data_IF_715641037180
#
_entry.id   IF_715641037180
#
_cell.length_a   1.000
_cell.length_b   1.000
_cell.length_c   1.000
_cell.angle_alpha   90.00
_cell.angle_beta   90.00
_cell.angle_gamma   90.00
#
_symmetry.space_group_name_H-M   'P 1'
#
loop_
_entity.id
_entity.type
_entity.pdbx_description
1 polymer ?
#
# COMPACT_ATOMS: atom_id res chain seq x y z
N UNK A 1 -11.73 -6.76 -5.77
CA UNK A 1 -10.11 -6.76 -5.33
C UNK A 1 -9.05 -7.32 -6.45
N UNK A 2 -7.72 -7.12 -6.55
CA UNK A 2 -7.03 -7.34 -7.61
C UNK A 2 -5.69 -8.33 -6.40
N UNK A 3 -5.58 -9.61 -7.50
CA UNK A 3 -4.85 -10.47 -6.77
C UNK A 3 -3.46 -10.42 -7.11
N UNK A 4 -2.91 -9.22 -7.39
CA UNK A 4 -1.93 -8.85 -8.22
C UNK A 4 -0.15 -9.73 -7.06
N UNK A 5 -0.71 -9.21 -6.34
CA UNK A 5 0.35 -9.87 -5.13
C UNK A 5 0.54 -11.27 -4.77
N UNK A 6 -0.77 -11.36 -4.46
CA UNK A 6 -0.51 -12.85 -4.52
C UNK A 6 -0.31 -14.06 -6.12
N UNK A 7 -0.55 -13.08 -7.44
CA UNK A 7 -0.11 -13.52 -8.36
C UNK A 7 1.43 -14.05 -8.60
N UNK A 8 2.22 -13.00 -8.24
CA UNK A 8 3.24 -12.37 -8.10
C UNK A 8 4.12 -13.21 -7.69
N UNK A 9 3.34 -14.07 -6.10
CA UNK A 9 3.84 -15.13 -5.05
C UNK A 9 4.06 -16.60 -6.22
N UNK A 10 2.46 -16.81 -6.74
CA UNK A 10 2.05 -17.77 -7.02
C UNK A 10 2.98 -18.46 -8.80
N UNK A 11 4.07 -16.83 -8.83
CA UNK A 11 4.95 -16.96 -10.39
C UNK A 11 6.28 -17.25 -9.69
N UNK A 12 6.01 -17.58 -8.44
CA UNK A 12 7.70 -17.42 -7.47
C UNK A 12 8.43 -16.34 -7.51
N UNK A 13 7.86 -15.14 -7.44
CA UNK A 13 8.77 -14.12 -7.20
C UNK A 13 8.99 -14.04 -5.65
N UNK A 14 8.53 -14.34 -4.88
CA UNK A 14 8.67 -14.49 -3.43
C UNK A 14 8.58 -15.66 -2.55
N UNK A 15 9.67 -15.90 -1.51
CA UNK A 15 9.56 -17.25 -0.44
C UNK A 15 8.35 -16.86 0.49
N UNK A 16 7.72 -15.64 0.92
CA UNK A 16 6.68 -15.42 1.48
C UNK A 16 5.73 -14.36 1.19
N UNK A 17 4.45 -14.42 1.52
CA UNK A 17 3.03 -13.75 0.82
C UNK A 17 3.38 -12.66 2.56
N UNK A 18 3.14 -11.53 2.25
CA UNK A 18 3.33 -10.73 4.09
C UNK A 18 1.67 -9.63 3.48
N UNK A 19 0.70 -10.02 4.21
CA UNK A 19 -0.30 -9.03 4.27
C UNK A 19 -0.27 -7.99 5.47
N UNK A 20 -0.02 -6.73 5.06
CA UNK A 20 0.33 -5.82 6.40
C UNK A 20 -1.10 -4.94 6.21
N UNK A 21 -1.61 -4.71 7.23
CA UNK A 21 -3.15 -3.75 7.42
C UNK A 21 -4.26 -4.46 8.49
N UNK A 22 -4.13 -3.36 9.36
CA UNK A 22 -5.58 -3.98 10.44
C UNK A 22 -6.81 -3.58 10.04
N UNK A 23 -7.94 -3.37 11.16
CA UNK A 23 -9.14 -2.51 10.87
C UNK A 23 -9.00 -1.26 10.43
N UNK A 24 -8.35 -0.95 9.23
CA UNK A 24 -8.79 0.75 9.10
C UNK A 24 -10.29 1.36 9.32
N UNK A 25 -9.83 2.77 9.33
CA UNK A 25 -11.00 3.42 8.96
C UNK A 25 -12.15 3.05 7.67
N UNK A 26 -11.63 2.92 6.97
CA UNK A 26 -12.85 2.29 5.85
C UNK A 26 -12.91 1.15 5.87
N UNK A 27 -12.45 0.18 6.73
CA UNK A 27 -12.88 -1.52 6.80
C UNK A 27 -13.42 -1.82 8.11
N UNK A 28 -14.00 -1.13 8.85
CA UNK A 28 -14.19 -1.13 10.24
C UNK A 28 -15.91 -1.51 10.60
N UNK A 29 -16.65 -0.59 9.47
CA UNK A 29 -17.85 -1.16 8.92
C UNK A 29 -17.89 -1.98 8.28
N UNK A 30 -17.35 -3.16 7.46
CA UNK A 30 -16.79 -3.60 6.49
C UNK A 30 -16.77 -5.00 6.95
N UNK A 31 -16.03 -5.37 8.05
CA UNK A 31 -15.00 -6.86 7.98
C UNK A 31 -15.10 -6.74 9.92
N UNK A 32 -15.46 -7.93 10.35
CA UNK A 32 -15.02 -8.69 11.70
C UNK A 32 -14.15 -8.51 12.25
N UNK A 33 -12.61 -8.84 10.95
CA UNK A 33 -10.85 -9.03 10.76
C UNK A 33 -10.58 -8.43 10.93
N UNK A 34 -9.21 -7.95 10.88
CA UNK A 34 -8.31 -7.37 10.23
C UNK A 34 -7.98 -7.42 8.55
N UNK A 35 -7.27 -6.25 7.33
CA UNK A 35 -7.68 -6.20 6.53
C UNK A 35 -6.44 -7.95 6.24
N UNK A 36 -5.21 -7.72 6.58
CA UNK A 36 -4.37 -8.60 6.24
C UNK A 36 -5.25 -10.31 6.27
N UNK A 37 -5.82 -10.35 7.51
CA UNK A 37 -6.11 -11.79 7.53
C UNK A 37 -7.65 -12.10 6.80
N UNK A 38 -8.21 -10.94 6.38
CA UNK A 38 -9.63 -11.28 5.08
C UNK A 38 -8.15 -11.72 3.94
N UNK A 39 -7.22 -11.26 3.54
CA UNK A 39 -6.37 -11.52 2.42
C UNK A 39 -5.31 -12.76 2.60
N UNK A 40 -5.21 -13.33 4.05
CA UNK A 40 -4.31 -14.12 4.23
C UNK A 40 -5.66 -15.91 4.00
N UNK A 41 -7.02 -15.31 4.35
CA UNK A 41 -7.84 -16.53 3.82
C UNK A 41 -8.00 -16.84 2.31
N UNK A 42 -7.95 -15.44 1.39
CA UNK A 42 -7.90 -15.40 0.69
C UNK A 42 -6.78 -16.24 -0.64
N UNK A 43 -5.63 -15.76 -0.11
CA UNK A 43 -4.54 -16.40 -0.26
C UNK A 43 -4.43 -17.95 -0.05
N UNK A 44 -4.99 -18.48 1.27
CA UNK A 44 -4.50 -19.64 1.41
C UNK A 44 -6.09 -20.85 0.80
N UNK A 45 -7.07 -20.15 0.28
CA UNK A 45 -8.42 -20.83 -0.63
C UNK A 45 -7.71 -20.45 -1.96
N UNK A 46 -6.66 -20.04 -2.38
CA UNK A 46 -5.95 -20.02 -4.02
C UNK A 46 -4.94 -21.06 -3.55
N UNK A 47 -4.41 -21.50 -2.46
CA UNK A 47 -3.65 -22.54 -2.43
C UNK A 47 -2.34 -21.98 -2.29
N UNK A 48 -1.99 -21.07 -1.60
CA UNK A 48 -1.06 -20.75 -0.94
C UNK A 48 -0.66 -21.35 0.01
N UNK A 49 0.45 -22.43 0.57
CA UNK A 49 1.02 -22.48 1.85
C UNK A 49 1.12 -21.64 3.06
N UNK A 50 0.34 -22.56 4.12
CA UNK A 50 0.04 -21.52 5.13
C UNK A 50 1.44 -20.90 6.11
N UNK A 51 2.05 -22.17 5.81
CA UNK A 51 3.87 -21.68 6.46
C UNK A 51 4.80 -20.23 5.40
N UNK A 52 4.27 -20.21 4.42
CA UNK A 52 4.39 -19.32 3.44
C UNK A 52 3.70 -17.81 3.31
N UNK A 53 2.70 -17.52 4.59
CA UNK A 53 1.55 -16.70 4.59
C UNK A 53 2.51 -15.49 5.89
N UNK A 54 2.59 -14.37 6.05
CA UNK A 54 2.51 -14.07 7.07
C UNK A 54 2.00 -12.76 7.30
N UNK A 55 0.85 -12.47 8.61
CA UNK A 55 -0.61 -11.50 8.58
C UNK A 55 0.10 -10.24 9.58
N UNK A 56 0.20 -9.16 9.39
CA UNK A 56 0.74 -8.00 10.41
C UNK A 56 -0.43 -7.01 10.69
N UNK A 57 -1.23 -7.34 11.54
CA UNK A 57 -2.79 -6.95 11.44
C UNK A 57 -3.15 -5.56 12.20
N UNK A 58 -1.82 -5.38 12.45
CA UNK A 58 -1.89 -4.06 13.60
C UNK A 58 -1.97 -2.51 12.97
N UNK A 59 -1.35 -2.69 11.50
CA UNK A 59 -1.12 -1.22 11.30
C UNK A 59 -2.54 -0.43 10.53
N UNK A 60 -2.24 0.87 10.57
CA UNK A 60 -3.75 1.37 10.20
C UNK A 60 -3.04 2.29 9.31
N UNK A 61 -2.17 2.93 8.85
CA UNK A 61 -1.26 3.61 8.02
C UNK A 61 -0.37 2.89 6.83
N UNK A 62 0.50 3.53 5.97
CA UNK A 62 1.47 2.79 5.29
C UNK A 62 3.20 2.96 6.12
N UNK A 63 3.61 4.01 6.81
CA UNK A 63 4.62 4.20 8.05
C UNK A 63 4.32 2.79 8.73
N UNK A 64 3.04 2.68 9.34
CA UNK A 64 3.20 1.37 10.32
C UNK A 64 3.19 -0.40 9.84
N UNK A 65 2.74 0.08 8.00
CA UNK A 65 2.67 -1.05 7.19
C UNK A 65 4.06 -1.60 7.54
N UNK A 66 4.92 -0.59 7.38
CA UNK A 66 6.64 -0.70 7.13
C UNK A 66 7.10 -1.32 8.58
N UNK A 67 7.08 -0.30 9.71
CA UNK A 67 7.62 -0.53 10.99
C UNK A 67 7.15 -1.98 11.45
N UNK A 68 5.61 -2.07 11.28
CA UNK A 68 5.12 -3.26 11.77
C UNK A 68 5.34 -4.44 11.31
N UNK A 69 5.53 -4.59 9.92
CA UNK A 69 6.25 -5.40 9.29
C UNK A 69 7.59 -6.06 9.56
N UNK A 70 8.46 -4.93 9.42
CA UNK A 70 9.65 -4.91 10.06
C UNK A 70 9.93 -5.87 11.83
N UNK A 71 8.96 -5.29 12.88
CA UNK A 71 8.97 -5.80 14.22
C UNK A 71 8.67 -7.27 13.45
N UNK A 72 7.63 -7.39 12.81
CA UNK A 72 7.16 -8.98 12.89
C UNK A 72 8.23 -10.02 12.05
N UNK A 73 8.92 -9.75 11.26
CA UNK A 73 9.67 -10.40 10.26
C UNK A 73 11.24 -10.44 11.66
N UNK A 74 11.76 -9.59 12.34
CA UNK A 74 12.71 -9.62 13.55
C UNK A 74 12.23 -10.93 14.54
N UNK A 75 10.26 -10.98 14.83
CA UNK A 75 10.16 -11.52 15.57
C UNK A 75 10.48 -13.18 15.31
N UNK A 76 10.19 -13.16 13.99
CA UNK A 76 10.11 -14.79 13.46
C UNK A 76 11.44 -14.92 12.76
N UNK A 77 12.53 -13.86 13.42
CA UNK A 77 14.29 -14.21 12.73
C UNK A 77 14.47 -14.39 11.04
N UNK A 78 13.63 -13.63 10.67
CA UNK A 78 13.37 -13.42 8.90
C UNK A 78 14.00 -11.66 9.04
N UNK A 79 15.41 -12.64 7.91
CA UNK A 79 15.96 -11.05 7.48
C UNK A 79 16.12 -10.85 5.51
N UNK A 80 14.76 -10.60 5.52
CA UNK A 80 14.76 -10.65 3.83
C UNK A 80 15.77 -9.39 3.33
N UNK A 81 16.42 -9.28 2.54
CA UNK A 81 17.00 -8.60 1.78
C UNK A 81 16.24 -7.97 0.43
N UNK A 82 15.44 -8.24 -0.30
CA UNK A 82 14.72 -8.29 -1.15
C UNK A 82 12.98 -8.03 -0.63
N UNK A 83 12.27 -6.84 -1.40
CA UNK A 83 10.92 -6.68 -1.17
C UNK A 83 10.04 -6.86 -2.41
N UNK A 84 8.97 -7.01 -2.97
CA UNK A 84 8.32 -6.85 -4.19
C UNK A 84 6.79 -6.27 -2.90
N UNK A 85 6.85 -4.64 -2.46
CA UNK A 85 5.47 -3.68 -2.29
C UNK A 85 4.40 -3.58 -3.14
N UNK A 86 3.54 -4.35 -3.28
CA UNK A 86 2.00 -4.28 -3.82
C UNK A 86 1.23 -3.35 -3.11
N UNK A 87 0.92 -2.16 -3.91
CA UNK A 87 -0.06 -1.58 -3.39
C UNK A 87 -1.47 -1.17 -4.62
N UNK A 88 -2.21 -0.60 -4.34
CA UNK A 88 -2.82 -0.07 -5.02
C UNK A 88 -2.38 1.06 -6.07
N UNK A 89 -3.21 1.60 -7.81
CA UNK A 89 -2.22 2.47 -8.13
C UNK A 89 -1.80 3.44 -8.52
N UNK A 90 -2.92 4.22 -7.55
CA UNK A 90 -2.56 5.58 -6.88
C UNK A 90 -1.86 5.51 -5.65
N UNK A 91 -0.82 4.65 -5.19
CA UNK A 91 -0.50 4.50 -3.68
C UNK A 91 0.95 4.18 -4.35
N UNK A 92 1.50 3.99 -4.67
CA UNK A 92 2.55 3.73 -5.55
C UNK A 92 3.82 4.54 -5.17
N UNK A 93 4.29 5.47 -5.51
CA UNK A 93 4.30 6.34 -5.18
C UNK A 93 5.12 6.84 -3.79
N UNK A 94 4.13 7.20 -3.40
CA UNK A 94 4.11 7.27 -1.42
C UNK A 94 4.52 5.97 -1.04
N UNK A 95 4.16 4.74 -1.20
CA UNK A 95 4.98 3.85 -0.82
C UNK A 95 6.30 3.49 -0.87
N UNK A 96 6.54 3.71 -2.06
CA UNK A 96 7.88 4.02 -2.15
C UNK A 96 8.82 4.67 -1.62
N UNK A 97 8.13 6.32 -1.19
CA UNK A 97 8.25 7.24 -0.55
C UNK A 97 8.56 6.70 0.72
N UNK A 98 7.63 6.11 1.34
CA UNK A 98 7.42 5.66 2.83
C UNK A 98 8.74 4.60 3.19
N UNK A 99 8.80 3.65 2.58
CA UNK A 99 9.39 2.28 2.32
C UNK A 99 10.97 2.76 2.26
N UNK A 100 11.14 3.61 1.73
CA UNK A 100 12.92 4.24 1.66
C UNK A 100 13.19 5.26 2.65
N UNK A 101 11.83 5.93 3.52
CA UNK A 101 12.18 6.36 4.59
C UNK A 101 12.46 5.48 5.82
N UNK A 102 11.55 4.83 5.85
CA UNK A 102 11.43 4.33 7.20
C UNK A 102 11.84 2.75 7.48
N UNK A 103 12.13 2.00 6.40
CA UNK A 103 12.52 1.12 5.90
C UNK A 103 14.40 0.93 6.46
N UNK A 104 14.89 0.59 7.93
CA UNK A 104 15.73 0.60 8.66
C UNK A 104 17.80 -0.10 7.84
N UNK A 105 17.21 -0.78 6.98
CA UNK A 105 18.52 -1.23 6.06
C UNK A 105 18.20 -0.46 4.81
N UNK A 106 19.19 0.66 4.51
CA UNK A 106 19.17 0.82 3.26
C UNK A 106 20.20 -0.11 2.20
N UNK A 107 20.35 -1.30 2.41
CA UNK A 107 21.01 -2.32 1.45
C UNK A 107 19.85 -3.47 0.83
N UNK A 108 18.78 -3.51 1.86
CA UNK A 108 17.36 -3.59 1.35
C UNK A 108 17.06 -3.34 -0.02
N UNK A 109 17.02 -4.31 -0.76
CA UNK A 109 16.43 -3.72 -2.09
C UNK A 109 14.76 -3.78 -2.86
N UNK A 110 14.29 -3.20 -3.11
CA UNK A 110 12.75 -3.07 -3.39
C UNK A 110 12.01 -2.41 -4.63
N UNK A 111 11.21 -3.13 -5.08
CA UNK A 111 10.50 -2.77 -5.64
C UNK A 111 9.20 -2.42 -5.20
N UNK A 112 8.29 -1.09 -5.77
CA UNK A 112 6.73 -0.73 -5.73
C UNK A 112 6.30 -1.31 -7.17
N UNK A 113 4.77 -1.87 -6.93
CA UNK A 113 4.61 -2.06 -7.88
C UNK A 113 2.52 -2.40 -7.62
N UNK A 114 1.76 -2.50 -8.34
CA UNK A 114 0.91 -2.60 -8.23
C UNK A 114 -0.33 -3.58 -9.09
N UNK A 115 -1.62 -3.56 -9.83
CA UNK A 115 -2.20 -4.21 -10.60
C UNK A 115 -2.26 -3.40 -11.91
N UNK A 116 -1.53 -4.46 -12.52
CA UNK A 116 -1.68 -3.60 -14.43
C UNK A 116 -3.02 -3.28 -15.01
N UNK A 117 -3.53 -2.68 -14.64
CA UNK A 117 -4.79 -1.55 -15.03
C UNK A 117 -5.26 -0.44 -15.44
N UNK A 118 -5.58 -0.16 -16.39
CA UNK A 118 -6.17 1.22 -17.11
C UNK A 118 -6.99 1.99 -16.35
N UNK A 119 -6.32 2.98 -16.43
CA UNK A 119 -7.66 3.94 -15.61
C UNK A 119 -8.89 3.68 -15.21
N UNK A 120 -9.68 3.26 -16.29
CA UNK A 120 -11.55 2.88 -16.29
C UNK A 120 -11.59 1.37 -16.11
N UNK A 121 -10.23 0.63 -15.62
CA UNK A 121 -10.47 -0.72 -15.29
C UNK A 121 -11.03 -0.79 -13.28
N UNK A 122 -9.89 0.39 -13.06
CA UNK A 122 -10.13 0.56 -11.48
C UNK A 122 -11.16 0.66 -10.59
N UNK A 123 -11.82 2.15 -10.79
CA UNK A 123 -12.97 2.04 -10.20
C UNK A 123 -14.37 0.89 -10.54
N UNK A 124 -14.92 0.76 -9.37
CA UNK A 124 -16.15 -0.32 -9.73
C UNK A 124 -16.65 0.11 -8.29
N UNK A 125 -17.83 -0.47 -8.21
CA UNK A 125 -18.85 -0.60 -7.15
C UNK A 125 -18.20 -0.55 -5.84
N UNK A 126 -17.11 -0.91 -5.49
CA UNK A 126 -17.04 -1.52 -4.12
C UNK A 126 -15.77 -0.46 -4.12
N UNK A 127 -15.30 0.71 -5.27
CA UNK A 127 -14.17 1.72 -4.88
C UNK A 127 -14.86 2.41 -6.32
N UNK A 128 -16.07 3.36 -6.13
CA UNK A 128 -16.80 4.56 -6.83
C UNK A 128 -15.36 5.27 -7.54
N UNK A 129 -15.52 6.23 -9.15
CA UNK A 129 -14.69 6.61 -9.27
C UNK A 129 -14.36 7.70 -8.51
N UNK A 130 -14.97 8.86 -8.17
CA UNK A 130 -14.81 9.76 -7.04
C UNK A 130 -14.39 9.54 -5.78
N UNK A 131 -14.79 8.55 -5.36
CA UNK A 131 -14.08 8.01 -4.11
C UNK A 131 -12.54 7.98 -4.68
N UNK A 132 -12.16 7.35 -5.36
CA UNK A 132 -10.54 6.86 -6.23
C UNK A 132 -9.82 8.69 -6.29
N UNK A 133 -10.48 9.14 -7.17
CA UNK A 133 -9.86 10.51 -7.07
C UNK A 133 -9.69 11.25 -5.82
N UNK A 134 -10.32 11.01 -4.80
CA UNK A 134 -10.45 12.17 -3.74
C UNK A 134 -8.77 11.07 -3.05
N UNK A 135 -8.92 9.88 -3.02
CA UNK A 135 -7.79 9.40 -2.53
C UNK A 135 -6.71 9.67 -2.98
N UNK A 136 -6.74 9.57 -4.26
CA UNK A 136 -5.47 9.76 -5.53
C UNK A 136 -5.08 11.49 -4.91
N UNK A 137 -5.43 12.31 -5.41
CA UNK A 137 -4.95 13.71 -4.52
C UNK A 137 -4.77 13.90 -3.33
N UNK A 138 -5.45 12.94 -2.24
CA UNK A 138 -4.93 13.01 -0.62
C UNK A 138 -3.65 12.51 -1.07
N UNK A 139 -3.36 11.77 -1.46
CA UNK A 139 -1.89 11.48 -1.83
C UNK A 139 -1.18 11.85 -1.97
N UNK A 140 -1.51 12.62 -3.45
CA UNK A 140 -0.40 13.60 -3.78
C UNK A 140 -0.39 14.94 -2.68
N UNK A 141 -1.10 15.33 -2.03
CA UNK A 141 -0.82 15.92 -1.38
C UNK A 141 0.28 15.78 0.09
N UNK A 142 -0.10 14.28 0.61
CA UNK A 142 0.93 13.60 1.42
C UNK A 142 1.92 13.57 1.02
N UNK A 143 2.24 13.52 -0.51
CA UNK A 143 3.75 12.65 -0.95
C UNK A 143 4.75 14.06 -0.87
N UNK A 144 3.75 15.48 -1.17
CA UNK A 144 4.48 17.06 -1.01
C UNK A 144 4.70 17.25 0.90
N UNK A 145 3.69 17.21 1.26
CA UNK A 145 3.98 17.44 2.74
C UNK A 145 4.48 16.49 3.98
N UNK A 146 4.69 15.44 3.54
CA UNK A 146 5.08 13.88 4.61
C UNK A 146 6.71 14.18 4.86
N UNK A 147 7.43 14.69 3.71
CA UNK A 147 8.68 14.65 3.66
C UNK A 147 8.93 15.37 4.71
N UNK A 148 8.72 16.31 5.24
CA UNK A 148 8.72 18.04 6.29
C UNK A 148 8.87 17.33 7.75
N UNK A 149 8.16 16.29 7.60
CA UNK A 149 7.27 15.67 8.89
C UNK A 149 8.21 14.11 8.92
N UNK A 150 9.26 14.15 8.25
CA UNK A 150 9.92 12.62 8.48
C UNK A 150 9.37 11.52 8.07
N UNK A 151 8.15 11.35 7.23
CA UNK A 151 7.45 10.01 7.17
C UNK A 151 7.72 9.61 5.83
N UNK A 152 8.76 10.40 4.59
CA UNK A 152 8.60 10.06 3.58
C UNK A 152 9.93 10.69 2.73
N UNK A 153 10.91 10.08 2.07
CA UNK A 153 11.80 10.80 1.59
C UNK A 153 10.57 11.60 0.63
N UNK A 154 11.62 13.14 0.05
CA UNK A 154 10.66 13.92 -0.64
C UNK A 154 10.92 13.36 -2.17
N UNK A 155 9.74 13.73 -3.00
CA UNK A 155 9.86 13.27 -4.47
C UNK A 155 9.46 14.41 -5.00
N UNK A 156 9.67 14.41 -6.33
CA UNK A 156 9.95 15.02 -7.77
C UNK A 156 8.37 15.47 -8.13
N UNK A 157 7.51 16.32 -8.00
CA UNK A 157 5.86 16.44 -8.44
C UNK A 157 6.37 17.42 -9.51
N UNK A 158 5.90 17.00 -11.03
CA UNK A 158 5.99 17.92 -11.71
C UNK A 158 4.97 19.26 -12.19
N UNK A 159 5.12 19.92 -12.81
CA UNK A 159 4.01 21.40 -12.28
C UNK A 159 2.79 21.00 -12.94
N UNK A 160 2.80 20.15 -14.12
CA UNK A 160 1.71 19.64 -14.47
C UNK A 160 0.43 18.86 -13.63
N UNK A 161 0.83 17.99 -12.72
CA UNK A 161 0.90 17.17 -11.86
C UNK A 161 0.23 17.25 -10.71
N UNK A 162 1.29 18.57 -10.47
CA UNK A 162 0.41 19.71 -9.44
C UNK A 162 -0.23 20.47 -9.78
N UNK A 163 -0.42 21.08 -10.51
CA UNK A 163 -1.72 21.68 -11.35
C UNK A 163 -2.89 21.10 -11.27
N UNK A 164 -3.03 19.93 -12.07
CA UNK A 164 -4.26 18.82 -11.99
C UNK A 164 -4.85 18.62 -10.39
N UNK A 165 -3.59 18.43 -9.50
CA UNK A 165 -4.11 17.94 -7.74
C UNK A 165 -4.86 19.15 -7.67
N UNK A 166 -4.33 20.47 -8.12
CA UNK A 166 -4.94 21.84 -7.65
C UNK A 166 -6.19 21.71 -8.42
N UNK A 167 -6.19 21.50 -9.75
CA UNK A 167 -7.90 21.60 -10.15
C UNK A 167 -8.57 20.37 -9.59
N UNK A 168 -8.38 19.65 -9.04
CA UNK A 168 -9.75 18.96 -8.77
C UNK A 168 -9.90 19.23 -7.03
N UNK A 169 -8.82 19.36 -6.42
CA UNK A 169 -9.23 20.25 -5.42
C UNK A 169 -10.02 20.93 -5.15
N UNK A 170 -10.45 22.28 -6.29
CA UNK A 170 -11.09 23.19 -6.58
C UNK A 170 -12.19 22.56 -6.76
N UNK A 171 -12.45 21.24 -7.87
CA UNK A 171 -13.60 20.72 -8.01
C UNK A 171 -13.82 19.91 -6.93
N UNK A 172 -13.78 19.79 -6.06
CA UNK A 172 -14.66 19.16 -4.92
C UNK A 172 -13.85 18.40 -4.51
N UNK A 173 -12.96 17.77 -5.10
CA UNK A 173 -12.15 16.22 -4.55
C UNK A 173 -11.35 16.66 -3.34
N UNK A 174 -11.96 16.97 -2.32
CA UNK A 174 -11.01 17.24 -0.90
C UNK A 174 -11.03 16.28 0.32
N UNK A 175 -12.32 15.16 -0.21
CA UNK A 175 -12.36 14.71 1.40
C UNK A 175 -11.30 13.66 2.00
N UNK A 176 -10.00 13.44 1.52
CA UNK A 176 -8.80 12.72 1.67
C UNK A 176 -8.02 13.41 1.76
N UNK A 177 -7.59 14.68 2.06
CA UNK A 177 -6.88 15.75 2.16
C UNK A 177 -6.14 14.79 3.63
N UNK A 178 -4.85 15.45 3.76
CA UNK A 178 -4.39 14.97 5.36
C UNK A 178 -4.98 15.95 6.64
#
# INVERSE_FOLDING_TARGET
MSNAGLDLFLDGYGKHLIFSGGAGKLTRDRFTKPEADIFADVALQMGVPADKIITEPRSTNTGENVRFTRELLQQKGLQPRSFILVQKPYMERRTFATFSKQWPDPNTEFTVTSPNLEWDEYPNADNPRDLVINIAVGDLIRIKEYPVRGFQIPQDIPDAVWQAGQRLIRAGYNSHLP
#
